data_IF_079646827388
#
_entry.id   IF_079646827388
#
_cell.length_a   1.000
_cell.length_b   1.000
_cell.length_c   1.000
_cell.angle_alpha   90.00
_cell.angle_beta   90.00
_cell.angle_gamma   90.00
#
_symmetry.space_group_name_H-M   'P 1'
#
loop_
_entity.id
_entity.type
_entity.pdbx_description
1 polymer ?
#
# COMPACT_ATOMS: atom_id res chain seq x y z
N UNK A 1 9.31 9.11 -7.10
CA UNK A 1 9.63 9.29 -5.65
C UNK A 1 10.47 8.71 -4.58
N UNK A 2 11.51 7.83 -4.89
CA UNK A 2 12.72 7.48 -4.23
C UNK A 2 13.34 8.47 -3.31
N UNK A 3 13.94 9.45 -4.54
CA UNK A 3 14.83 10.56 -4.67
C UNK A 3 13.89 11.83 -4.08
N UNK A 4 12.97 11.52 -3.62
CA UNK A 4 11.92 12.88 -3.49
C UNK A 4 11.32 13.62 -4.63
N UNK A 5 11.40 12.79 -5.82
CA UNK A 5 10.47 13.44 -7.18
C UNK A 5 9.72 12.67 -7.41
N UNK A 6 8.53 14.05 -7.74
CA UNK A 6 7.26 13.39 -7.70
C UNK A 6 6.53 14.39 -8.88
N UNK A 7 5.37 13.31 -9.69
CA UNK A 7 5.12 13.70 -10.64
C UNK A 7 4.52 15.09 -11.40
N UNK A 8 4.68 15.33 -11.92
CA UNK A 8 3.69 16.96 -11.88
C UNK A 8 2.26 17.04 -12.46
N UNK A 9 1.32 17.11 -11.88
CA UNK A 9 -0.32 17.33 -12.30
C UNK A 9 -0.85 16.40 -10.91
N UNK A 10 -1.91 16.19 -11.65
CA UNK A 10 -2.76 15.22 -10.51
C UNK A 10 -2.72 13.87 -10.54
N UNK A 11 -2.06 13.48 -9.40
CA UNK A 11 -1.85 12.22 -9.51
C UNK A 11 -2.68 10.73 -9.40
N UNK A 12 -4.24 10.93 -8.87
CA UNK A 12 -5.27 10.99 -8.98
C UNK A 12 -5.69 10.08 -10.90
N UNK A 13 -5.38 11.09 -11.44
CA UNK A 13 -5.57 11.22 -12.53
C UNK A 13 -4.63 10.44 -13.32
N UNK A 14 -3.45 10.49 -12.90
CA UNK A 14 -2.62 9.54 -13.91
C UNK A 14 -2.46 7.99 -13.41
N UNK A 15 -2.77 7.69 -12.12
CA UNK A 15 -3.17 6.43 -11.47
C UNK A 15 -4.56 5.90 -11.78
N UNK A 16 -5.06 6.61 -12.10
CA UNK A 16 -6.65 6.06 -12.41
C UNK A 16 -7.28 4.79 -12.98
N UNK A 17 -6.46 4.61 -14.65
CA UNK A 17 -6.35 3.56 -14.93
C UNK A 17 -5.93 2.48 -14.52
N UNK A 18 -4.30 2.50 -13.79
CA UNK A 18 -3.54 1.52 -13.00
C UNK A 18 -4.91 0.43 -11.94
N UNK A 19 -5.46 1.84 -11.03
CA UNK A 19 -6.51 1.60 -9.86
C UNK A 19 -7.67 0.33 -10.43
N UNK A 20 -8.27 1.09 -11.57
CA UNK A 20 -9.08 0.50 -12.49
C UNK A 20 -8.64 -0.75 -12.50
N UNK A 21 -7.77 -1.10 -13.51
CA UNK A 21 -7.13 -2.56 -13.67
C UNK A 21 -6.74 -3.42 -12.71
N UNK A 22 -6.14 -2.90 -11.29
CA UNK A 22 -6.25 -3.71 -10.41
C UNK A 22 -7.62 -4.18 -9.70
N UNK A 23 -8.71 -3.29 -9.60
CA UNK A 23 -9.82 -3.53 -9.17
C UNK A 23 -10.59 -4.80 -10.31
N UNK A 24 -10.65 -4.22 -11.69
CA UNK A 24 -11.02 -6.03 -12.07
C UNK A 24 -10.59 -7.09 -12.52
N UNK A 25 -9.04 -6.79 -12.00
CA UNK A 25 -8.06 -8.22 -12.08
C UNK A 25 -8.15 -8.80 -10.64
N UNK A 26 -8.61 -8.11 -9.42
CA UNK A 26 -9.23 -8.26 -8.19
C UNK A 26 -7.65 -9.05 -7.11
N UNK A 27 -6.98 -8.11 -7.99
CA UNK A 27 -5.65 -7.97 -7.13
C UNK A 27 -5.56 -7.31 -5.84
N UNK A 28 -4.89 -7.36 -5.19
CA UNK A 28 -4.33 -6.77 -4.13
C UNK A 28 -2.67 -5.80 -4.17
N UNK A 29 -3.54 -4.25 -3.43
CA UNK A 29 -2.09 -3.71 -3.11
C UNK A 29 -1.42 -3.52 -1.46
N UNK A 30 -0.08 -4.00 -1.72
CA UNK A 30 0.81 -3.22 -0.76
C UNK A 30 0.69 -2.06 -0.07
N UNK A 31 0.49 -1.90 0.82
CA UNK A 31 1.17 -1.14 1.54
C UNK A 31 2.31 -1.24 2.12
N UNK A 32 3.38 -0.62 1.17
CA UNK A 32 5.29 -0.78 2.17
C UNK A 32 5.37 0.09 2.29
N UNK A 33 6.36 -0.13 3.80
CA UNK A 33 6.83 1.06 4.41
C UNK A 33 8.34 1.40 4.44
N UNK A 34 9.01 0.90 3.15
CA UNK A 34 10.02 1.09 2.70
C UNK A 34 10.28 2.21 2.14
N UNK A 35 9.71 3.53 1.71
CA UNK A 35 9.24 4.64 1.69
C UNK A 35 10.00 5.33 2.30
N UNK A 36 9.78 5.28 3.96
CA UNK A 36 9.96 5.61 4.93
C UNK A 36 11.29 5.82 5.10
N UNK A 37 11.89 4.85 4.69
CA UNK A 37 13.77 4.79 4.75
C UNK A 37 14.27 5.45 3.51
N UNK A 38 13.32 6.07 2.94
CA UNK A 38 14.02 6.58 1.53
C UNK A 38 13.84 8.30 1.58
N UNK A 39 14.03 9.09 0.69
CA UNK A 39 14.25 10.29 1.08
C UNK A 39 13.14 11.20 1.01
N UNK A 40 11.78 10.08 0.26
CA UNK A 40 10.31 10.96 0.20
C UNK A 40 9.81 10.98 1.59
N UNK A 41 10.64 9.47 2.17
CA UNK A 41 9.50 9.56 3.36
C UNK A 41 8.04 9.13 3.92
N UNK A 42 7.62 8.24 2.55
CA UNK A 42 5.99 8.18 2.79
C UNK A 42 5.78 7.00 2.57
N UNK A 43 4.63 6.33 2.58
CA UNK A 43 4.34 5.31 2.57
C UNK A 43 4.20 4.58 1.08
N UNK A 44 4.50 3.86 0.46
CA UNK A 44 4.12 3.16 -0.72
C UNK A 44 2.55 2.27 -0.62
N UNK A 45 1.86 2.30 -1.40
CA UNK A 45 1.49 4.06 -2.52
C UNK A 45 1.21 5.11 -1.31
N UNK A 46 1.40 6.48 -2.13
CA UNK A 46 0.77 7.46 -0.72
C UNK A 46 -0.52 7.43 -0.09
N UNK A 47 -0.80 8.48 0.78
CA UNK A 47 -2.00 8.38 1.29
C UNK A 47 -2.90 8.53 0.30
N UNK A 48 -2.78 9.49 -0.67
CA UNK A 48 -4.12 9.88 -1.72
C UNK A 48 -4.35 8.70 -2.42
N UNK A 49 -3.71 7.85 -2.65
CA UNK A 49 -3.69 6.79 -3.89
C UNK A 49 -4.54 5.51 -2.86
N UNK A 50 -3.96 5.29 -1.80
CA UNK A 50 -4.50 4.24 -0.51
C UNK A 50 -6.01 4.94 -0.61
N UNK A 51 -6.28 5.88 -0.68
CA UNK A 51 -7.58 6.33 -0.37
C UNK A 51 -8.44 5.85 -1.65
N UNK A 52 -8.04 6.10 -2.88
CA UNK A 52 -8.37 5.57 -3.91
C UNK A 52 -8.91 3.99 -4.24
N UNK A 53 -7.54 3.37 -3.54
CA UNK A 53 -7.85 2.12 -3.45
C UNK A 53 -8.60 1.41 -2.69
N UNK A 54 -8.67 2.39 -1.43
CA UNK A 54 -10.02 1.87 -0.29
C UNK A 54 -11.57 2.24 -0.88
N UNK A 55 -11.58 3.06 -1.61
CA UNK A 55 -12.65 3.47 -2.75
C UNK A 55 -12.86 2.58 -3.98
N UNK A 56 -12.45 1.98 -4.40
CA UNK A 56 -12.80 0.81 -5.33
C UNK A 56 -12.43 -0.73 -5.05
N UNK A 57 -12.39 -0.96 -3.41
CA UNK A 57 -12.65 -1.74 -2.84
C UNK A 57 -11.68 -3.07 -3.16
N UNK A 58 -10.54 -2.47 -3.04
CA UNK A 58 -9.30 -3.08 -3.71
C UNK A 58 -8.80 -3.45 -2.27
N UNK A 59 -8.47 -5.02 -1.85
CA UNK A 59 -8.07 -6.12 -0.83
C UNK A 59 -6.45 -5.29 -0.79
N UNK A 60 -5.82 -4.92 0.45
CA UNK A 60 -4.66 -4.33 0.96
C UNK A 60 -3.84 -5.93 1.59
N UNK A 61 -2.32 -5.57 1.47
CA UNK A 61 -1.27 -6.34 2.32
C UNK A 61 -0.71 -4.90 2.89
N UNK A 62 0.72 -6.04 3.49
CA UNK A 62 1.59 -5.00 3.95
C UNK A 62 3.00 -5.91 4.02
N UNK A 63 4.03 -5.03 3.76
CA UNK A 63 5.31 -5.23 3.38
C UNK A 63 6.21 -4.37 3.92
N UNK A 64 7.33 -4.55 4.57
CA UNK A 64 8.78 -3.97 4.92
C UNK A 64 9.89 -3.69 4.05
N UNK A 65 9.28 -4.67 2.94
CA UNK A 65 10.97 -4.64 1.80
C UNK A 65 12.16 -4.65 2.28
N UNK A 66 12.22 -5.69 3.27
CA UNK A 66 13.22 -5.65 4.34
C UNK A 66 14.56 -6.29 3.27
N UNK A 67 15.55 -5.45 2.91
CA UNK A 67 16.73 -5.76 2.89
C UNK A 67 18.33 -6.55 4.03
N UNK A 68 17.83 -5.85 5.02
CA UNK A 68 18.48 -6.55 6.18
C UNK A 68 18.10 -6.70 7.15
N UNK A 69 17.69 -7.78 8.19
CA UNK A 69 17.17 -8.06 8.97
C UNK A 69 16.77 -6.99 9.89
N UNK A 70 17.38 -6.19 10.38
CA UNK A 70 16.92 -5.15 10.88
C UNK A 70 16.34 -4.47 10.30
N UNK A 71 15.28 -4.64 9.39
CA UNK A 71 14.24 -3.91 8.59
C UNK A 71 13.34 -4.89 8.48
N UNK A 72 12.90 -6.10 8.59
CA UNK A 72 12.19 -6.76 8.80
C UNK A 72 11.26 -6.45 9.27
N UNK A 73 9.44 -6.57 9.14
CA UNK A 73 8.85 -5.96 9.90
C UNK A 73 8.70 -4.13 10.28
N UNK A 74 9.70 -3.87 9.35
CA UNK A 74 10.28 -2.18 9.81
C UNK A 74 8.84 -1.45 9.49
N UNK A 75 8.09 -0.53 10.42
CA UNK A 75 7.51 0.32 10.87
C UNK A 75 5.95 -0.19 10.68
N UNK A 76 5.70 -2.10 10.01
CA UNK A 76 4.36 -2.19 10.04
C UNK A 76 3.36 -1.84 11.08
N UNK A 77 3.13 -1.50 11.98
CA UNK A 77 2.41 -1.12 12.98
C UNK A 77 2.17 0.45 12.54
N UNK A 78 2.78 1.05 12.29
CA UNK A 78 2.33 2.42 11.27
C UNK A 78 1.43 1.99 10.39
N UNK A 79 1.92 0.94 9.19
CA UNK A 79 0.97 1.21 8.16
C UNK A 79 -0.37 0.39 8.49
N UNK A 80 0.00 -0.55 9.91
CA UNK A 80 -1.76 -1.28 10.24
C UNK A 80 -2.50 -0.15 10.99
N UNK A 81 -1.88 1.20 11.46
CA UNK A 81 -2.82 2.23 12.14
C UNK A 81 -3.45 3.23 10.92
N UNK A 82 -2.33 3.25 9.84
CA UNK A 82 -2.47 4.44 8.39
C UNK A 82 -3.77 3.33 7.89
N UNK A 83 -3.63 2.07 8.18
CA UNK A 83 -5.00 1.61 7.40
C UNK A 83 -6.22 1.91 7.95
N UNK A 84 -6.31 1.22 9.33
CA UNK A 84 -7.43 1.66 10.37
C UNK A 84 -8.21 2.97 10.20
N UNK A 85 -7.17 4.25 10.06
CA UNK A 85 -7.20 5.48 9.82
C UNK A 85 -7.94 5.97 8.76
N UNK A 86 -7.75 5.72 7.07
CA UNK A 86 -8.16 5.28 6.38
C UNK A 86 -9.39 4.56 5.77
N UNK A 87 -9.63 3.37 6.69
CA UNK A 87 -11.31 2.93 6.87
C UNK A 87 -10.81 1.66 6.29
N UNK A 88 -9.81 0.92 5.87
CA UNK A 88 -9.56 -0.26 5.63
C UNK A 88 -9.90 -1.21 6.94
N UNK A 89 -11.09 -2.58 6.85
CA UNK A 89 -11.34 -3.12 7.62
C UNK A 89 -10.71 -4.93 7.82
N UNK A 90 -10.03 -5.12 6.65
CA UNK A 90 -9.35 -6.17 6.44
C UNK A 90 -8.28 -6.02 5.33
N UNK A 91 -7.23 -7.01 6.24
CA UNK A 91 -6.15 -7.03 5.19
C UNK A 91 -6.00 -8.32 4.75
N UNK A 92 -5.13 -8.75 3.61
CA UNK A 92 -4.72 -10.21 3.45
C UNK A 92 -3.23 -10.84 3.22
N UNK A 93 -3.19 -11.54 3.11
CA UNK A 93 -1.70 -12.29 3.22
C UNK A 93 -2.20 -13.79 2.30
N UNK A 94 -1.04 -14.42 1.85
CA UNK A 94 -1.31 -15.15 0.84
C UNK A 94 -0.41 -16.32 1.22
N UNK A 95 -1.07 -17.79 1.45
CA UNK A 95 -0.31 -18.92 1.75
C UNK A 95 -0.36 -19.95 0.50
N UNK A 96 0.48 -20.66 -0.21
CA UNK A 96 0.00 -21.65 -1.42
C UNK A 96 -0.79 -20.53 -2.42
N UNK A 97 -0.20 -19.57 -2.35
CA UNK A 97 -0.56 -18.12 -3.23
C UNK A 97 -2.75 -18.27 -3.41
N UNK A 98 -2.76 -19.03 -2.00
CA UNK A 98 -4.16 -18.85 -1.72
C UNK A 98 -4.40 -17.99 -0.86
N UNK A 99 -5.41 -16.80 -1.17
CA UNK A 99 -5.70 -15.24 -0.64
C UNK A 99 -6.40 -15.51 1.09
N UNK A 100 -5.61 -15.02 1.90
CA UNK A 100 -6.42 -15.17 3.55
C UNK A 100 -6.77 -13.96 3.76
N UNK A 101 -7.39 -14.17 4.89
CA UNK A 101 -8.41 -12.75 4.73
C UNK A 101 -8.14 -12.28 6.36
N UNK A 102 -7.71 -11.51 7.05
CA UNK A 102 -7.80 -11.14 8.34
C UNK A 102 -8.03 -9.78 8.51
N UNK A 103 -8.85 -9.20 9.50
CA UNK A 103 -9.60 -8.32 10.62
C UNK A 103 -8.80 -7.56 11.10
N UNK A 104 -8.70 -6.17 10.56
CA UNK A 104 -7.77 -5.12 10.95
C UNK A 104 -8.55 -3.87 12.53
#
# INVERSE_FOLDING_TARGET
KVFNFHPQGDIKKIAKKAIEAIADNKMVVEINTAGLRKKVNEFYPSITLLEMVKKSDIDITFGSDAHSKNQVGFHLKKAYNLAKQIGFKKVVYFENREKRVIEL
#
